data_IF_841222587499
#
_entry.id   IF_841222587499
#
_cell.length_a   1.000
_cell.length_b   1.000
_cell.length_c   1.000
_cell.angle_alpha   90.00
_cell.angle_beta   90.00
_cell.angle_gamma   90.00
#
_symmetry.space_group_name_H-M   'P 1'
#
loop_
_entity.id
_entity.type
_entity.pdbx_description
1 polymer ?
#
# COMPACT_ATOMS: atom_id res chain seq x y z
N UNK A 1 29.40 -1.04 56.05
CA UNK A 1 28.03 0.06 54.87
C UNK A 1 27.59 -1.16 54.02
N UNK A 2 27.10 -2.16 53.72
CA UNK A 2 26.67 -3.15 53.17
C UNK A 2 25.57 -2.34 52.19
N UNK A 3 26.09 -2.45 50.90
CA UNK A 3 24.93 -1.87 49.23
C UNK A 3 23.90 -3.26 49.46
N UNK A 4 22.66 -2.27 50.02
CA UNK A 4 21.65 -3.11 49.37
C UNK A 4 20.87 -3.12 47.49
N UNK A 5 21.66 -3.92 47.17
CA UNK A 5 21.24 -4.38 45.76
C UNK A 5 19.93 -4.51 45.64
N UNK A 6 19.13 -3.85 45.58
CA UNK A 6 17.51 -3.84 45.17
C UNK A 6 17.47 -4.55 43.78
N UNK A 7 17.50 -5.68 43.36
CA UNK A 7 16.66 -6.50 42.55
C UNK A 7 15.57 -5.74 42.15
N UNK A 8 15.71 -5.13 40.49
CA UNK A 8 14.73 -4.71 39.83
C UNK A 8 13.82 -5.79 39.58
N UNK A 9 12.60 -5.99 40.48
CA UNK A 9 11.44 -6.85 39.97
C UNK A 9 10.87 -6.46 38.67
N UNK A 10 11.34 -7.10 38.32
CA UNK A 10 10.53 -6.98 36.57
C UNK A 10 9.36 -6.93 36.91
N UNK A 11 8.38 -6.05 36.05
CA UNK A 11 6.77 -6.43 36.15
C UNK A 11 6.28 -7.62 35.92
N UNK A 12 5.28 -8.12 36.76
CA UNK A 12 4.90 -9.58 36.77
C UNK A 12 4.38 -9.78 35.32
N UNK A 13 4.80 -10.75 34.09
CA UNK A 13 4.71 -11.20 33.27
C UNK A 13 3.05 -10.95 32.63
N UNK A 14 2.63 -10.37 32.44
CA UNK A 14 1.42 -10.59 32.14
C UNK A 14 0.48 -11.79 31.47
N UNK A 15 -0.19 -11.89 32.22
CA UNK A 15 -1.15 -13.58 31.82
C UNK A 15 -1.58 -13.38 30.76
N UNK A 16 -1.70 -14.14 29.64
CA UNK A 16 -2.71 -13.91 28.34
C UNK A 16 -3.42 -13.09 28.26
N UNK A 17 -3.52 -12.40 27.44
CA UNK A 17 -4.58 -10.87 27.10
C UNK A 17 -5.60 -11.72 26.92
N UNK A 18 -6.40 -11.16 27.91
CA UNK A 18 -7.85 -11.98 27.20
C UNK A 18 -8.74 -10.95 26.79
N UNK A 19 -9.43 -11.10 25.43
CA UNK A 19 -10.63 -10.17 25.08
C UNK A 19 -11.44 -10.06 25.95
N UNK A 20 -11.29 -8.08 25.71
CA UNK A 20 -12.36 -7.71 26.85
C UNK A 20 -11.58 -6.94 28.17
N UNK A 21 -10.37 -7.45 28.35
CA UNK A 21 -9.22 -6.99 29.36
C UNK A 21 -8.71 -5.16 28.84
N UNK A 22 -8.71 -4.97 27.61
CA UNK A 22 -8.20 -3.86 27.44
C UNK A 22 -9.86 -2.47 27.56
N UNK A 23 -9.06 -1.53 28.10
CA UNK A 23 -10.38 -0.48 29.14
C UNK A 23 -10.97 -0.05 27.88
N UNK A 24 -10.45 -0.50 26.67
CA UNK A 24 -11.62 -0.23 25.52
C UNK A 24 -12.29 -1.33 24.69
N UNK A 25 -13.42 -1.57 25.44
CA UNK A 25 -14.24 -3.51 25.39
C UNK A 25 -14.83 -3.07 23.78
N UNK A 26 -14.74 -2.37 23.17
CA UNK A 26 -15.05 -2.52 22.12
C UNK A 26 -14.38 -2.14 20.53
N UNK A 27 -12.88 -2.03 21.06
CA UNK A 27 -12.10 -1.96 20.33
C UNK A 27 -11.96 -0.48 19.21
N UNK A 28 -10.98 -0.29 18.87
CA UNK A 28 -10.28 0.75 18.24
C UNK A 28 -11.73 0.46 17.22
N UNK A 29 -12.45 1.88 16.60
CA UNK A 29 -13.87 1.50 15.36
C UNK A 29 -13.05 0.74 14.40
N UNK A 30 -12.95 0.06 13.56
CA UNK A 30 -12.85 -0.59 11.88
C UNK A 30 -12.85 1.09 10.45
N UNK A 31 -11.34 1.18 10.58
CA UNK A 31 -11.00 2.38 9.52
C UNK A 31 -11.01 3.17 9.97
N UNK A 32 -10.63 3.67 11.66
CA UNK A 32 -10.21 4.85 12.27
C UNK A 32 -8.93 4.62 11.94
N UNK A 33 -8.79 6.36 11.15
CA UNK A 33 -7.47 6.52 10.98
C UNK A 33 -6.23 6.98 12.33
N UNK A 34 -4.87 6.39 12.30
CA UNK A 34 -3.71 6.71 13.02
C UNK A 34 -3.46 7.76 13.08
N UNK A 35 -3.33 8.44 14.45
CA UNK A 35 -3.38 9.68 15.09
C UNK A 35 -2.12 10.21 14.65
N UNK A 36 -1.22 9.61 14.20
CA UNK A 36 0.08 9.77 13.79
C UNK A 36 -0.14 10.11 11.87
N UNK A 37 -0.83 8.90 11.81
CA UNK A 37 -1.11 9.84 10.27
C UNK A 37 -2.13 10.97 9.66
N UNK A 38 -2.81 11.39 10.91
CA UNK A 38 -3.68 12.21 10.96
C UNK A 38 -2.28 13.86 10.81
N UNK A 39 -2.02 13.80 12.05
CA UNK A 39 -1.15 14.87 12.42
C UNK A 39 0.01 14.65 11.06
N UNK A 40 0.52 14.08 10.94
CA UNK A 40 1.51 13.61 9.76
C UNK A 40 0.75 14.57 7.91
N UNK A 41 -0.48 14.04 8.18
CA UNK A 41 -1.60 14.76 6.89
C UNK A 41 -1.38 15.99 7.20
N UNK A 42 -1.61 16.67 7.93
CA UNK A 42 -1.92 18.22 8.53
C UNK A 42 -0.37 18.96 8.43
N UNK A 43 0.40 18.32 8.89
CA UNK A 43 1.91 18.90 8.69
C UNK A 43 2.32 19.04 6.96
N UNK A 44 1.83 18.23 6.21
CA UNK A 44 2.33 17.91 4.82
C UNK A 44 1.18 18.80 4.26
N UNK A 45 -0.04 18.98 4.50
CA UNK A 45 -0.97 20.02 4.16
C UNK A 45 -0.30 21.62 4.07
N UNK A 46 0.40 21.77 5.12
CA UNK A 46 0.78 23.19 5.54
C UNK A 46 2.26 23.19 4.56
N UNK A 47 2.55 22.63 4.45
CA UNK A 47 4.03 22.60 3.37
C UNK A 47 3.43 22.74 2.49
N UNK A 48 2.36 22.22 1.93
CA UNK A 48 1.56 22.27 0.46
C UNK A 48 1.21 23.50 -0.09
N UNK A 49 0.45 23.92 1.08
CA UNK A 49 -0.30 25.47 0.94
C UNK A 49 0.49 26.69 1.38
N UNK A 50 1.44 26.44 1.48
CA UNK A 50 2.59 28.04 1.90
C UNK A 50 2.90 28.35 0.33
N UNK A 51 2.25 29.52 0.34
CA UNK A 51 2.76 30.05 -1.19
C UNK A 51 3.86 29.96 -1.18
N UNK A 52 4.82 29.93 -0.39
CA UNK A 52 6.75 30.06 -0.78
C UNK A 52 7.05 29.15 -1.58
N UNK A 53 6.25 27.57 -0.65
CA UNK A 53 6.68 26.41 -1.09
C UNK A 53 6.31 25.91 -2.89
N UNK A 54 5.19 26.63 -2.98
CA UNK A 54 4.55 26.59 -4.22
C UNK A 54 5.46 27.48 -5.32
N UNK A 55 5.79 28.48 -5.22
CA UNK A 55 6.48 29.56 -5.55
C UNK A 55 7.94 28.37 -6.08
N UNK A 56 8.54 28.42 -5.17
CA UNK A 56 9.80 27.24 -5.43
C UNK A 56 9.80 25.89 -5.78
N UNK A 57 8.22 25.50 -5.96
CA UNK A 57 7.89 24.26 -6.50
C UNK A 57 7.69 24.76 -8.21
N UNK A 58 6.84 25.56 -8.49
CA UNK A 58 7.38 26.18 -9.41
C UNK A 58 8.27 26.38 -10.25
N UNK A 59 9.18 27.06 -9.48
CA UNK A 59 10.85 27.31 -10.54
C UNK A 59 10.67 26.06 -10.11
N UNK A 60 11.14 25.43 -9.82
CA UNK A 60 11.55 23.72 -10.23
C UNK A 60 10.97 22.92 -11.43
N UNK A 61 9.97 23.03 -11.35
CA UNK A 61 9.29 22.98 -12.57
C UNK A 61 9.51 22.93 -13.73
N UNK A 62 9.58 24.54 -13.62
CA UNK A 62 10.31 25.24 -15.07
C UNK A 62 11.60 25.11 -15.16
N UNK A 63 12.26 24.54 -14.29
CA UNK A 63 13.52 24.55 -14.16
C UNK A 63 13.94 22.57 -14.98
N UNK A 64 13.28 21.57 -14.85
CA UNK A 64 13.25 20.66 -15.61
C UNK A 64 13.55 20.03 -14.17
N UNK A 65 13.70 20.60 -12.71
CA UNK A 65 14.20 19.60 -11.75
C UNK A 65 13.30 19.06 -10.98
N UNK A 66 11.87 18.67 -11.35
CA UNK A 66 10.49 18.18 -10.80
C UNK A 66 9.87 17.25 -11.75
N UNK A 67 11.06 15.89 -12.15
CA UNK A 67 10.37 15.36 -13.35
C UNK A 67 9.19 14.82 -13.15
N UNK A 68 9.11 14.03 -11.76
CA UNK A 68 7.80 13.40 -11.86
C UNK A 68 6.46 14.62 -12.15
N UNK A 69 6.73 15.74 -11.81
CA UNK A 69 5.65 16.75 -12.03
C UNK A 69 5.25 16.92 -13.78
N UNK A 70 5.93 16.89 -14.38
CA UNK A 70 5.73 16.92 -15.85
C UNK A 70 4.57 16.24 -16.20
N UNK A 71 5.21 14.59 -16.69
CA UNK A 71 4.05 13.65 -16.77
C UNK A 71 2.31 13.89 -16.01
N UNK A 72 2.43 14.60 -15.01
CA UNK A 72 1.20 14.83 -14.38
C UNK A 72 0.55 16.32 -14.77
N UNK A 73 1.45 17.23 -15.00
CA UNK A 73 1.14 18.80 -15.85
C UNK A 73 0.36 18.14 -17.10
N UNK A 74 1.08 17.17 -18.01
CA UNK A 74 0.72 16.93 -19.27
C UNK A 74 -0.91 16.37 -19.31
N UNK A 75 -1.13 15.63 -18.59
CA UNK A 75 -2.08 14.60 -18.53
C UNK A 75 -3.14 15.55 -17.84
N UNK A 76 -3.11 16.64 -16.93
CA UNK A 76 -4.39 17.66 -16.40
C UNK A 76 -4.52 18.43 -17.81
N UNK A 77 -3.51 19.05 -18.52
CA UNK A 77 -3.53 20.24 -19.17
C UNK A 77 -3.85 19.58 -20.98
N UNK A 78 -3.46 18.24 -21.46
CA UNK A 78 -3.71 17.84 -22.56
C UNK A 78 -4.48 16.59 -22.49
N UNK A 79 -4.86 15.81 -21.58
CA UNK A 79 -5.48 14.57 -21.61
C UNK A 79 -3.98 13.63 -21.18
N UNK A 80 -4.55 12.59 -20.50
CA UNK A 80 -3.53 11.32 -20.62
C UNK A 80 -3.30 10.41 -21.76
N UNK A 81 -2.24 10.00 -22.69
CA UNK A 81 -2.01 9.75 -23.31
C UNK A 81 -2.69 8.49 -23.64
N UNK A 82 -3.62 8.16 -24.46
CA UNK A 82 -4.41 6.95 -24.31
C UNK A 82 -3.27 5.65 -24.31
N UNK A 83 -3.48 4.93 -23.07
CA UNK A 83 -2.30 3.59 -23.21
C UNK A 83 -3.13 2.13 -23.84
N UNK A 84 -3.37 2.36 -25.04
CA UNK A 84 -3.69 1.33 -26.04
C UNK A 84 -2.86 -0.16 -25.80
N UNK A 85 -3.24 -1.15 -25.03
CA UNK A 85 -2.61 -2.39 -25.08
C UNK A 85 -3.15 -3.46 -25.82
N UNK A 86 -3.17 -3.66 -26.77
CA UNK A 86 -3.45 -4.58 -27.92
C UNK A 86 -3.30 -6.30 -26.83
N UNK A 87 -4.29 -6.53 -26.49
CA UNK A 87 -4.82 -7.98 -25.94
C UNK A 87 -4.96 -8.91 -27.24
N UNK A 88 -3.89 -9.21 -27.61
CA UNK A 88 -4.14 -10.46 -28.40
C UNK A 88 -4.32 -9.73 -30.37
N UNK A 89 -3.84 -10.56 -30.86
CA UNK A 89 -4.28 -10.28 -32.27
C UNK A 89 -5.49 -10.98 -33.03
N UNK A 90 -5.92 -11.19 -34.24
CA UNK A 90 -6.93 -12.15 -34.81
C UNK A 90 -6.54 -13.74 -34.73
N UNK A 91 -6.85 -14.91 -34.24
CA UNK A 91 -6.47 -15.85 -33.76
C UNK A 91 -5.64 -16.15 -32.49
N UNK A 92 -5.61 -15.19 -31.58
CA UNK A 92 -4.45 -15.04 -30.26
C UNK A 92 -4.85 -16.12 -29.13
N UNK A 93 -6.24 -15.89 -29.29
CA UNK A 93 -7.01 -17.00 -28.37
C UNK A 93 -7.66 -18.01 -29.23
N UNK A 94 -7.16 -18.53 -30.21
CA UNK A 94 -7.66 -19.79 -30.76
C UNK A 94 -6.50 -20.77 -30.89
N UNK A 95 -5.62 -20.81 -29.55
CA UNK A 95 -4.60 -21.33 -29.75
C UNK A 95 -4.71 -23.40 -29.42
N UNK A 96 -5.96 -23.27 -28.32
CA UNK A 96 -6.14 -24.45 -28.10
C UNK A 96 -8.00 -24.67 -28.38
N UNK A 97 -7.78 -25.66 -28.94
CA UNK A 97 -9.38 -26.58 -29.07
C UNK A 97 -9.71 -27.09 -27.60
N UNK A 98 -11.00 -27.18 -27.79
CA UNK A 98 -11.92 -27.24 -26.22
C UNK A 98 -11.65 -28.80 -25.99
N UNK A 99 -11.04 -29.59 -27.09
CA UNK A 99 -10.84 -30.97 -26.54
C UNK A 99 -9.29 -30.86 -25.98
N UNK A 100 -8.12 -30.34 -26.35
CA UNK A 100 -7.35 -30.41 -26.23
C UNK A 100 -6.95 -29.68 -24.76
N UNK A 101 -7.48 -28.33 -24.62
CA UNK A 101 -8.21 -28.52 -23.06
C UNK A 101 -8.83 -29.12 -22.09
N UNK A 102 -9.64 -29.59 -22.67
CA UNK A 102 -10.01 -31.09 -21.74
C UNK A 102 -8.74 -31.70 -20.96
N UNK A 103 -8.27 -32.24 -22.22
CA UNK A 103 -6.91 -33.17 -22.36
C UNK A 103 -5.66 -32.68 -21.27
N UNK A 104 -5.47 -31.34 -21.09
CA UNK A 104 -4.46 -30.64 -20.53
C UNK A 104 -5.40 -30.49 -19.09
N UNK A 105 -6.33 -30.27 -18.53
CA UNK A 105 -6.99 -30.73 -18.16
C UNK A 105 -7.01 -31.66 -16.79
N UNK A 106 -7.37 -32.65 -17.68
CA UNK A 106 -7.19 -34.07 -17.16
C UNK A 106 -5.93 -34.45 -16.67
N UNK A 107 -4.99 -34.30 -17.16
CA UNK A 107 -3.21 -34.72 -17.27
C UNK A 107 -2.83 -33.74 -15.60
N UNK A 108 -3.31 -32.29 -15.63
CA UNK A 108 -3.14 -32.04 -14.54
C UNK A 108 -3.80 -32.46 -13.36
N UNK A 109 -5.13 -32.54 -13.50
CA UNK A 109 -5.59 -33.06 -11.91
C UNK A 109 -5.19 -34.16 -11.58
N UNK A 110 -4.99 -35.47 -12.62
CA UNK A 110 -3.82 -36.39 -12.05
C UNK A 110 -2.51 -36.51 -11.74
N UNK A 111 -2.26 -35.28 -11.97
CA UNK A 111 -0.91 -34.80 -11.04
C UNK A 111 -1.07 -35.11 -9.89
N UNK A 112 -2.45 -34.24 -9.37
CA UNK A 112 -2.45 -34.09 -7.64
C UNK A 112 -3.26 -35.15 -7.24
N UNK A 113 -3.78 -36.24 -8.09
CA UNK A 113 -4.14 -37.10 -7.17
C UNK A 113 -3.27 -39.02 -6.74
N UNK A 114 -2.39 -38.32 -7.09
CA UNK A 114 -0.78 -39.22 -6.85
C UNK A 114 -0.11 -39.17 -5.90
N UNK A 115 -0.24 -38.13 -4.71
CA UNK A 115 0.07 -37.31 -3.56
C UNK A 115 -0.52 -37.72 -2.51
#
# INVERSE_FOLDING_TARGET
>A
MPATNSLRQRAPTAGSFKPGQSGNPRGRAPGARNRISIEAREAAAHIVDDPEYRAALKARVIAGQAPQMEPLLWAYAKGKPVDRIEQGGPGTFVQLDDDELRLRLLSAARIYDTT
#
